data_IF_774316232459
#
_entry.id   IF_774316232459
#
_cell.length_a   1.000
_cell.length_b   1.000
_cell.length_c   1.000
_cell.angle_alpha   90.00
_cell.angle_beta   90.00
_cell.angle_gamma   90.00
#
_symmetry.space_group_name_H-M   'P 1'
#
loop_
_entity.id
_entity.type
_entity.pdbx_description
1 polymer ?
#
# COMPACT_ATOMS: atom_id res chain seq x y z
N UNK A 1 -28.56 -38.04 4.98
CA UNK A 1 -29.02 -37.15 6.29
C UNK A 1 -28.58 -35.46 6.28
N UNK A 2 -28.91 -34.98 5.39
CA UNK A 2 -28.16 -33.54 4.90
C UNK A 2 -27.15 -32.60 5.10
N UNK A 3 -26.39 -32.52 4.50
CA UNK A 3 -24.88 -32.33 4.54
C UNK A 3 -25.92 -30.02 4.30
N UNK A 4 -26.73 -30.17 3.65
CA UNK A 4 -27.73 -28.75 3.54
C UNK A 4 -27.69 -28.29 5.28
N UNK A 5 -28.13 -29.43 6.49
CA UNK A 5 -28.17 -29.30 7.95
C UNK A 5 -27.05 -28.64 8.28
N UNK A 6 -25.79 -29.16 8.19
CA UNK A 6 -24.71 -29.06 8.65
C UNK A 6 -23.77 -27.68 7.79
N UNK A 7 -24.11 -27.16 7.01
CA UNK A 7 -24.16 -26.08 6.66
C UNK A 7 -24.13 -24.93 7.60
N UNK A 8 -25.74 -24.65 7.23
CA UNK A 8 -26.17 -23.34 8.56
C UNK A 8 -26.20 -23.57 9.83
N UNK A 9 -25.75 -24.75 10.27
CA UNK A 9 -25.25 -24.79 11.47
C UNK A 9 -24.02 -24.29 11.89
N UNK A 10 -22.83 -24.16 11.07
CA UNK A 10 -21.44 -23.56 11.02
C UNK A 10 -21.49 -22.52 10.74
N UNK A 11 -22.01 -21.64 9.93
CA UNK A 11 -22.43 -20.12 9.69
C UNK A 11 -23.42 -19.34 11.10
N UNK A 12 -24.25 -20.54 11.56
CA UNK A 12 -24.67 -20.04 13.07
C UNK A 12 -23.47 -19.93 13.98
N UNK A 13 -23.00 -21.33 14.60
CA UNK A 13 -21.93 -21.16 15.04
C UNK A 13 -20.95 -19.61 15.26
N UNK A 14 -20.27 -19.68 13.68
CA UNK A 14 -19.35 -18.34 13.78
C UNK A 14 -20.01 -17.20 13.98
N UNK A 15 -21.58 -16.46 13.50
CA UNK A 15 -21.83 -15.79 14.12
C UNK A 15 -22.37 -15.91 15.79
N UNK A 16 -22.91 -16.91 16.35
CA UNK A 16 -22.88 -17.11 17.62
C UNK A 16 -21.45 -16.83 18.44
N UNK A 17 -20.63 -17.46 17.85
CA UNK A 17 -19.11 -17.47 19.00
C UNK A 17 -18.80 -16.04 18.62
N UNK A 18 -19.44 -14.96 17.66
CA UNK A 18 -18.62 -13.41 17.39
C UNK A 18 -19.62 -12.53 18.47
N UNK A 19 -20.63 -12.69 18.87
CA UNK A 19 -21.47 -12.17 19.45
C UNK A 19 -21.11 -12.51 21.29
N UNK A 20 -20.30 -13.18 21.66
CA UNK A 20 -19.70 -13.92 23.04
C UNK A 20 -18.69 -13.43 23.22
N UNK A 21 -17.91 -13.47 21.93
CA UNK A 21 -16.38 -12.89 22.25
C UNK A 21 -15.67 -12.99 21.21
N UNK A 22 -14.99 -11.87 20.78
CA UNK A 22 -14.68 -11.51 19.27
C UNK A 22 -13.39 -12.49 19.36
N UNK A 23 -12.66 -12.70 20.67
CA UNK A 23 -11.08 -13.28 20.23
C UNK A 23 -11.43 -15.02 20.33
N UNK A 24 -12.79 -15.69 20.95
CA UNK A 24 -13.09 -16.71 20.48
C UNK A 24 -13.47 -17.00 18.99
N UNK A 25 -14.45 -15.90 18.52
CA UNK A 25 -14.07 -15.87 16.99
C UNK A 25 -13.57 -15.96 16.61
N UNK A 26 -12.42 -15.76 16.19
CA UNK A 26 -10.94 -15.32 15.70
C UNK A 26 -10.31 -16.82 15.77
N UNK A 27 -10.54 -17.25 16.89
CA UNK A 27 -9.98 -19.42 16.87
C UNK A 27 -10.97 -20.16 16.02
N UNK A 28 -12.29 -19.60 16.36
CA UNK A 28 -13.08 -20.45 15.61
C UNK A 28 -12.77 -20.54 14.10
N UNK A 29 -12.96 -19.25 13.74
CA UNK A 29 -12.79 -18.84 12.02
C UNK A 29 -11.37 -19.28 12.12
N UNK A 30 -9.91 -19.46 12.36
CA UNK A 30 -9.11 -19.91 12.02
C UNK A 30 -8.50 -21.42 11.94
N UNK A 31 -10.00 -22.10 12.81
CA UNK A 31 -10.17 -23.53 12.83
C UNK A 31 -10.69 -23.99 11.91
N UNK A 32 -11.50 -23.29 10.97
CA UNK A 32 -12.73 -23.81 10.02
C UNK A 32 -12.33 -23.23 8.65
N UNK A 33 -11.35 -22.58 9.08
CA UNK A 33 -10.59 -21.22 7.72
C UNK A 33 -10.44 -21.84 6.04
N UNK A 34 -9.98 -23.49 6.34
CA UNK A 34 -9.44 -24.29 5.47
C UNK A 34 -10.62 -25.00 5.19
N UNK A 35 -12.06 -24.90 5.73
CA UNK A 35 -13.40 -25.74 5.47
C UNK A 35 -14.67 -24.53 4.87
N UNK A 36 -14.26 -23.29 5.31
CA UNK A 36 -14.96 -22.55 4.64
C UNK A 36 -14.62 -22.57 2.58
N UNK A 37 -15.70 -22.36 1.72
CA UNK A 37 -16.21 -21.65 0.28
C UNK A 37 -15.52 -20.80 0.30
N UNK A 38 -15.73 -19.89 -0.80
CA UNK A 38 -15.00 -18.60 -1.65
C UNK A 38 -16.09 -17.62 -0.94
N UNK A 39 -17.16 -17.95 -1.11
CA UNK A 39 -18.50 -17.21 -0.54
C UNK A 39 -19.22 -17.30 0.60
N UNK A 40 -18.46 -18.05 1.44
CA UNK A 40 -18.54 -18.11 2.93
C UNK A 40 -17.63 -17.22 3.23
N UNK A 41 -16.07 -17.46 3.23
CA UNK A 41 -15.11 -16.52 3.45
C UNK A 41 -15.50 -15.16 3.12
N UNK A 42 -15.93 -14.71 1.85
CA UNK A 42 -16.59 -13.49 1.53
C UNK A 42 -17.79 -12.94 2.65
N UNK A 43 -18.40 -13.91 2.87
CA UNK A 43 -20.02 -13.32 3.80
C UNK A 43 -19.14 -12.99 4.72
N UNK A 44 -18.43 -13.74 5.89
CA UNK A 44 -17.85 -13.25 6.89
C UNK A 44 -17.04 -12.07 6.69
N UNK A 45 -15.55 -12.43 6.03
CA UNK A 45 -15.51 -10.85 5.72
C UNK A 45 -15.93 -9.79 5.91
N UNK A 46 -17.21 -9.67 4.77
CA UNK A 46 -17.83 -8.26 4.76
C UNK A 46 -18.69 -7.91 5.76
N UNK A 47 -18.92 -8.84 7.33
CA UNK A 47 -19.97 -8.98 8.05
C UNK A 47 -19.32 -8.38 8.94
N UNK A 48 -17.33 -8.42 9.21
CA UNK A 48 -16.50 -8.20 10.22
C UNK A 48 -16.34 -6.74 9.76
N UNK A 49 -16.10 -6.33 8.26
CA UNK A 49 -16.21 -4.81 7.86
C UNK A 49 -17.36 -3.83 8.22
N UNK A 50 -18.31 -4.62 8.19
CA UNK A 50 -19.83 -3.79 8.70
C UNK A 50 -20.05 -3.49 10.11
N UNK A 51 -19.70 -4.26 11.10
CA UNK A 51 -19.05 -4.40 11.98
C UNK A 51 -17.81 -3.62 12.74
N UNK A 52 -17.50 -2.81 11.75
CA UNK A 52 -15.76 -1.96 11.88
C UNK A 52 -14.45 -2.75 12.40
N UNK A 53 -14.69 -3.75 12.28
CA UNK A 53 -13.30 -4.55 12.16
C UNK A 53 -12.33 -4.34 11.53
N UNK A 54 -11.29 -4.15 11.70
CA UNK A 54 -9.88 -3.87 10.61
C UNK A 54 -9.54 -5.23 10.17
N UNK A 55 -10.36 -5.97 9.43
CA UNK A 55 -9.37 -6.97 8.45
C UNK A 55 -9.50 -6.57 6.99
N UNK A 56 -8.79 -7.18 6.46
CA UNK A 56 -7.69 -6.77 5.48
C UNK A 56 -7.84 -8.65 4.75
N UNK A 57 -8.09 -8.66 3.57
CA UNK A 57 -8.14 -9.67 3.23
C UNK A 57 -6.25 -9.52 2.05
N UNK A 58 -5.89 -10.84 1.77
CA UNK A 58 -4.35 -11.20 1.54
C UNK A 58 -4.37 -10.08 -0.05
N UNK A 59 -5.28 -10.14 -0.49
CA UNK A 59 -5.22 -9.11 -1.93
C UNK A 59 -5.20 -7.54 -1.67
N UNK A 60 -5.89 -7.20 -0.46
CA UNK A 60 -5.70 -6.36 0.11
C UNK A 60 -4.51 -5.52 0.58
N UNK A 61 -3.96 -6.56 1.24
CA UNK A 61 -2.49 -6.14 2.00
C UNK A 61 -1.13 -5.98 0.77
N UNK A 62 -1.49 -7.15 -0.16
CA UNK A 62 -0.67 -6.96 -1.11
C UNK A 62 -0.26 -5.74 -1.70
N UNK A 63 -2.12 -5.07 -2.25
CA UNK A 63 -1.89 -3.81 -3.04
C UNK A 63 -1.41 -2.54 -2.16
N UNK A 64 -1.92 -2.64 -0.82
CA UNK A 64 -1.29 -2.16 0.03
C UNK A 64 0.43 -1.64 0.18
N UNK A 65 1.25 -2.92 -0.16
CA UNK A 65 1.90 -3.32 0.15
C UNK A 65 2.70 -2.94 -1.14
N UNK A 66 2.56 -2.72 -2.46
CA UNK A 66 2.97 -2.36 -3.63
C UNK A 66 2.67 -0.73 -4.28
N UNK A 67 1.86 -0.30 -3.09
CA UNK A 67 2.00 1.13 -3.38
C UNK A 67 2.65 1.62 -2.21
N UNK A 68 2.82 1.18 -0.91
CA UNK A 68 4.04 1.73 -0.37
C UNK A 68 5.32 1.05 -0.87
N UNK A 69 5.48 0.43 -1.80
CA UNK A 69 6.65 -0.08 -2.44
C UNK A 69 7.01 0.77 -3.10
N UNK A 70 6.59 1.29 -4.43
CA UNK A 70 6.12 2.17 -5.71
C UNK A 70 6.61 3.46 -4.71
N UNK A 71 5.61 4.50 -3.69
CA UNK A 71 5.71 5.55 -3.51
C UNK A 71 7.25 5.68 -2.61
N UNK A 72 7.64 4.63 -2.38
CA UNK A 72 8.95 4.57 -0.97
C UNK A 72 10.19 4.56 -2.41
N UNK A 73 10.08 4.20 -3.37
CA UNK A 73 11.39 4.11 -4.79
C UNK A 73 11.08 6.08 -5.00
N UNK A 74 9.80 6.08 -5.29
CA UNK A 74 9.91 7.57 -5.55
C UNK A 74 10.10 8.59 -4.95
N UNK A 75 9.98 8.64 -3.54
CA UNK A 75 10.12 9.57 -2.63
C UNK A 75 11.72 9.19 -2.75
N UNK A 76 12.13 8.18 -2.70
CA UNK A 76 13.85 7.62 -2.35
C UNK A 76 14.49 8.43 -3.63
N UNK A 77 13.95 8.75 -5.58
CA UNK A 77 14.84 9.13 -5.78
C UNK A 77 14.46 10.63 -5.82
N UNK A 78 13.55 11.11 -5.27
CA UNK A 78 13.20 12.53 -5.37
C UNK A 78 14.27 13.14 -4.01
N UNK A 79 14.61 12.06 -3.27
CA UNK A 79 15.10 12.45 -2.31
C UNK A 79 17.31 12.46 -2.51
N UNK A 80 16.97 11.48 -3.57
CA UNK A 80 18.48 11.29 -3.72
C UNK A 80 18.68 12.55 -4.95
N UNK A 81 18.13 12.53 -5.73
CA UNK A 81 18.28 14.03 -6.32
C UNK A 81 18.69 15.03 -5.92
N UNK A 82 17.79 15.49 -4.55
CA UNK A 82 17.97 16.78 -4.21
C UNK A 82 19.36 16.81 -3.10
N UNK A 83 19.59 15.70 -2.73
CA UNK A 83 20.68 15.75 -1.95
C UNK A 83 22.00 15.42 -2.84
N UNK A 84 21.96 14.65 -3.99
CA UNK A 84 22.83 15.23 -5.44
C UNK A 84 23.39 16.42 -5.10
N UNK A 85 22.12 17.09 -5.60
CA UNK A 85 22.16 18.87 -5.94
C UNK A 85 22.53 19.57 -4.81
N UNK A 86 22.31 19.39 -4.04
CA UNK A 86 22.40 19.83 -2.15
C UNK A 86 24.07 19.61 -2.28
N UNK A 87 24.74 18.85 -2.75
CA UNK A 87 25.87 18.55 -2.51
C UNK A 87 26.90 19.18 -3.80
N UNK A 88 26.30 19.33 -5.01
CA UNK A 88 26.75 20.62 -5.80
C UNK A 88 26.76 21.83 -5.39
N UNK A 89 25.66 22.80 -5.03
CA UNK A 89 25.39 23.94 -5.21
C UNK A 89 25.47 24.35 -3.32
N UNK A 90 25.39 23.65 -2.87
CA UNK A 90 25.19 23.93 -1.26
C UNK A 90 23.97 24.11 -0.70
N UNK A 91 23.12 25.12 -1.44
CA UNK A 91 21.88 25.85 -1.10
C UNK A 91 20.83 25.36 -2.70
N UNK A 92 19.67 24.73 -2.65
CA UNK A 92 18.80 25.02 -3.33
C UNK A 92 17.57 25.49 -3.17
N UNK A 93 16.87 26.58 -4.18
CA UNK A 93 15.74 27.46 -4.02
C UNK A 93 14.67 26.45 -3.78
N UNK A 94 13.66 26.62 -2.69
CA UNK A 94 12.69 25.62 -2.84
C UNK A 94 11.77 25.80 -3.88
N UNK A 95 11.86 26.70 -5.30
CA UNK A 95 11.42 26.19 -6.50
C UNK A 95 11.27 24.91 -7.04
N UNK A 96 12.94 25.02 -7.28
CA UNK A 96 13.43 23.77 -7.78
C UNK A 96 13.38 21.93 -6.71
N UNK A 97 13.07 22.49 -5.90
CA UNK A 97 12.70 21.25 -4.51
C UNK A 97 11.65 20.85 -4.86
N UNK A 98 10.78 21.84 -5.58
CA UNK A 98 9.36 20.97 -5.44
C UNK A 98 8.96 20.77 -6.97
N UNK A 99 9.69 21.44 -7.93
CA UNK A 99 10.29 20.91 -9.19
C UNK A 99 10.39 19.51 -9.19
N UNK A 100 11.40 18.85 -8.11
CA UNK A 100 11.96 17.87 -8.19
C UNK A 100 11.28 17.03 -7.52
N UNK A 101 10.11 17.34 -6.54
CA UNK A 101 9.25 16.88 -5.80
C UNK A 101 7.74 16.33 -6.71
N UNK A 102 7.86 17.26 -8.14
CA UNK A 102 6.74 17.49 -8.89
C UNK A 102 6.73 16.53 -9.84
N UNK A 103 8.27 15.92 -10.37
CA UNK A 103 8.75 15.11 -11.32
C UNK A 103 8.58 13.89 -11.30
N UNK A 104 8.08 13.43 -13.10
CA UNK A 104 8.39 11.81 -13.17
C UNK A 104 9.78 11.07 -13.07
N UNK A 105 9.61 9.67 -12.58
CA UNK A 105 10.50 8.94 -12.55
C UNK A 105 12.23 9.06 -13.61
N UNK A 106 11.22 8.96 -15.05
CA UNK A 106 12.00 9.71 -15.90
C UNK A 106 12.90 10.92 -16.38
N UNK A 107 12.04 12.16 -15.85
CA UNK A 107 12.87 13.43 -15.22
C UNK A 107 13.79 13.14 -14.52
N UNK A 108 13.52 12.50 -13.18
CA UNK A 108 14.54 12.19 -11.69
C UNK A 108 15.51 11.31 -12.61
N UNK A 109 15.46 10.87 -13.01
CA UNK A 109 16.74 9.82 -14.11
C UNK A 109 17.76 10.79 -14.92
N UNK A 110 17.03 11.83 -15.76
CA UNK A 110 17.66 12.12 -16.91
C UNK A 110 18.50 13.40 -15.91
N UNK A 111 17.89 13.94 -14.45
CA UNK A 111 18.83 14.66 -13.98
C UNK A 111 19.87 14.18 -13.34
N UNK A 112 19.32 12.77 -12.37
CA UNK A 112 20.62 12.12 -11.78
C UNK A 112 21.72 11.52 -13.20
N UNK A 113 21.35 11.06 -14.03
CA UNK A 113 22.50 10.56 -15.11
C UNK A 113 23.47 12.13 -15.55
N UNK A 114 22.54 13.41 -15.70
CA UNK A 114 23.50 14.38 -16.27
C UNK A 114 23.60 15.59 -15.21
N UNK A 115 23.91 15.14 -13.56
CA UNK A 115 23.87 15.60 -12.38
C UNK A 115 25.47 16.37 -12.30
N UNK A 116 26.30 15.87 -12.98
CA UNK A 116 27.90 16.62 -13.37
C UNK A 116 27.94 17.39 -14.62
N UNK A 117 27.19 17.61 -15.09
CA UNK A 117 26.76 18.26 -16.55
C UNK A 117 25.97 19.52 -15.90
N UNK A 118 25.04 19.65 -15.00
CA UNK A 118 24.58 20.57 -14.77
C UNK A 118 25.23 21.81 -14.12
N UNK A 119 25.55 22.74 -14.76
CA UNK A 119 26.63 23.97 -13.57
C UNK A 119 25.78 24.99 -12.82
N UNK A 120 24.49 25.04 -13.04
CA UNK A 120 23.91 26.14 -12.59
C UNK A 120 22.50 25.55 -12.04
N UNK A 121 21.70 25.68 -10.64
CA UNK A 121 20.90 25.05 -10.77
C UNK A 121 19.35 25.51 -11.58
N UNK A 122 19.54 26.50 -12.73
CA UNK A 122 18.56 26.46 -13.27
C UNK A 122 18.55 25.33 -14.57
N UNK A 123 19.78 25.31 -15.00
CA UNK A 123 20.08 24.08 -15.58
C UNK A 123 19.21 22.84 -15.76
N UNK A 124 18.15 22.45 -14.16
CA UNK A 124 17.74 21.37 -14.07
C UNK A 124 16.26 21.88 -15.06
N UNK A 125 16.47 23.22 -15.13
CA UNK A 125 14.63 23.06 -16.30
C UNK A 125 14.42 23.31 -17.67
N UNK A 126 15.94 22.37 -17.96
CA UNK A 126 16.20 21.29 -19.36
C UNK A 126 15.74 20.51 -19.45
N UNK A 127 16.04 19.99 -18.58
CA UNK A 127 15.08 18.26 -18.14
C UNK A 127 13.71 17.93 -17.76
N UNK A 128 13.31 18.69 -17.54
CA UNK A 128 11.69 18.46 -17.36
C UNK A 128 11.28 18.31 -18.52
N UNK A 129 10.47 17.68 -18.78
CA UNK A 129 9.37 17.53 -19.88
C UNK A 129 8.31 18.07 -19.77
N UNK A 130 7.56 19.02 -20.36
CA UNK A 130 6.25 19.11 -20.51
C UNK A 130 5.20 18.62 -20.97
#
# INVERSE_FOLDING_TARGET
MDEMKEYDNKTILIGAAFRVDPIKASEVTKMYADKLNEEQKKYVINNLKEANFKIYTEEELKKSMEEGMEKGIEKGMENLVIRLLKKKFSDIPEKYIKLIEDADEKTLLRIADNIFEINEIEDIEKYIVS
#
